data_IF_631713438615
#
_entry.id   IF_631713438615
#
_cell.length_a   1.000
_cell.length_b   1.000
_cell.length_c   1.000
_cell.angle_alpha   90.00
_cell.angle_beta   90.00
_cell.angle_gamma   90.00
#
_symmetry.space_group_name_H-M   'P 1'
#
loop_
_entity.id
_entity.type
_entity.pdbx_description
1 polymer ?
#
# COMPACT_ATOMS: atom_id res chain seq x y z
N UNK A 1 -4.42 11.87 -1.29
CA UNK A 1 -4.99 11.04 -0.43
C UNK A 1 -6.36 11.64 0.31
N UNK A 2 -6.24 12.64 1.21
CA UNK A 2 -7.49 13.32 2.05
C UNK A 2 -8.30 14.20 1.15
N UNK A 3 -7.61 14.34 -0.06
CA UNK A 3 -8.71 15.44 -0.84
C UNK A 3 -9.89 14.94 -1.83
N UNK A 4 -9.72 13.54 -2.33
CA UNK A 4 -10.07 12.92 -2.68
C UNK A 4 -11.43 12.54 -1.98
N UNK A 5 -10.87 11.52 -0.80
CA UNK A 5 -11.99 11.49 0.48
C UNK A 5 -13.29 12.74 0.73
N UNK A 6 -12.76 14.12 1.01
CA UNK A 6 -13.66 15.23 1.07
C UNK A 6 -14.12 15.05 -0.49
N UNK A 7 -13.54 15.13 -1.39
CA UNK A 7 -14.48 15.32 -2.77
C UNK A 7 -15.95 14.47 -3.07
N UNK A 8 -15.30 13.38 -2.49
CA UNK A 8 -16.39 12.01 -2.67
C UNK A 8 -17.60 12.14 -1.57
N UNK A 9 -17.84 13.29 -0.30
CA UNK A 9 -18.20 13.29 0.70
C UNK A 9 -18.47 12.33 1.75
N UNK A 10 -17.11 11.20 1.69
CA UNK A 10 -16.79 9.93 2.28
C UNK A 10 -15.98 10.66 3.50
N UNK A 11 -15.85 12.11 3.55
CA UNK A 11 -14.98 12.04 4.74
C UNK A 11 -16.19 13.05 5.68
N UNK A 12 -16.81 12.11 6.89
CA UNK A 12 -17.25 12.70 7.97
C UNK A 12 -16.09 12.49 9.34
N UNK A 13 -16.29 13.71 10.07
CA UNK A 13 -15.65 13.74 11.13
C UNK A 13 -16.50 12.82 12.38
N UNK A 14 -17.55 12.02 11.90
CA UNK A 14 -18.12 10.92 12.49
C UNK A 14 -18.78 9.31 11.89
N UNK A 15 -18.01 9.29 10.51
CA UNK A 15 -17.70 8.11 10.12
C UNK A 15 -17.18 7.03 11.24
N UNK A 16 -18.59 5.92 11.45
CA UNK A 16 -18.06 4.60 12.04
C UNK A 16 -17.50 3.80 11.63
N UNK A 17 -17.41 3.74 10.31
CA UNK A 17 -16.68 2.74 9.27
C UNK A 17 -15.36 3.29 9.54
N UNK A 18 -14.07 3.08 10.05
CA UNK A 18 -12.76 3.56 9.49
C UNK A 18 -11.82 2.15 9.02
N UNK A 19 -10.95 2.69 8.15
CA UNK A 19 -9.83 1.55 7.24
C UNK A 19 -8.66 1.87 8.06
N UNK A 20 -7.98 1.50 7.93
CA UNK A 20 -6.49 1.90 8.70
C UNK A 20 -5.41 0.49 8.10
N UNK A 21 -4.22 0.96 7.69
CA UNK A 21 -2.97 0.20 7.59
C UNK A 21 -1.78 0.20 8.34
N UNK A 22 -1.04 -0.88 9.00
CA UNK A 22 0.07 -0.99 9.72
C UNK A 22 1.21 -1.80 8.87
N UNK A 23 2.01 -0.95 8.55
CA UNK A 23 3.41 -1.75 7.89
C UNK A 23 3.81 -2.53 8.79
N UNK A 24 3.62 -3.62 8.27
CA UNK A 24 4.33 -4.85 9.08
C UNK A 24 6.10 -5.32 8.89
N UNK A 25 6.03 -5.17 6.98
CA UNK A 25 7.61 -5.53 6.84
C UNK A 25 7.35 -5.00 5.23
N UNK A 26 8.78 -4.43 5.14
CA UNK A 26 8.98 -3.76 3.51
C UNK A 26 10.60 -3.43 3.60
N UNK A 27 11.25 -3.55 2.70
CA UNK A 27 12.28 -3.80 1.63
C UNK A 27 12.41 -3.09 0.39
N UNK A 28 13.53 -2.19 -0.12
CA UNK A 28 13.77 -1.60 -1.44
C UNK A 28 15.15 -1.81 -1.63
N UNK A 29 15.65 -3.11 -2.23
CA UNK A 29 16.87 -3.39 -2.19
C UNK A 29 17.41 -3.04 -4.12
N UNK A 30 18.04 -1.90 -4.12
CA UNK A 30 18.61 -0.86 -5.24
C UNK A 30 20.11 -1.56 -5.34
N UNK A 31 20.81 -2.71 -5.21
CA UNK A 31 21.91 -3.31 -5.38
C UNK A 31 22.53 -4.29 -5.93
N UNK A 32 21.17 -4.52 -7.13
CA UNK A 32 21.19 -5.41 -7.67
C UNK A 32 22.13 -5.31 -9.38
N UNK A 33 22.16 -5.79 -10.15
CA UNK A 33 23.44 -4.92 -11.23
C UNK A 33 22.62 -4.53 -12.35
N UNK A 34 21.15 -4.77 -12.64
CA UNK A 34 20.54 -3.81 -14.05
C UNK A 34 19.02 -3.89 -13.43
N UNK A 35 18.53 -4.65 -12.49
CA UNK A 35 17.52 -4.65 -11.71
C UNK A 35 17.19 -4.21 -10.25
N UNK A 36 16.53 -3.56 -9.66
CA UNK A 36 16.06 -3.86 -8.14
C UNK A 36 15.06 -4.33 -7.74
N UNK A 37 14.50 -5.03 -6.73
CA UNK A 37 13.49 -5.17 -6.00
C UNK A 37 13.00 -4.82 -4.54
N UNK A 38 11.57 -4.23 -4.61
CA UNK A 38 10.80 -4.10 -3.52
C UNK A 38 9.67 -5.06 -3.28
N UNK A 39 9.42 -5.26 -1.57
CA UNK A 39 8.26 -5.75 -0.86
C UNK A 39 7.88 -5.00 0.02
N UNK A 40 6.51 -5.20 0.19
CA UNK A 40 5.68 -4.20 0.97
C UNK A 40 4.85 -5.10 1.71
N UNK A 41 4.18 -5.69 3.17
CA UNK A 41 3.64 -6.06 3.52
C UNK A 41 2.73 -5.11 4.66
N UNK A 42 1.28 -5.06 4.62
CA UNK A 42 0.73 -4.11 5.39
C UNK A 42 -0.92 -4.97 6.16
N UNK A 43 -0.57 -5.24 7.49
CA UNK A 43 -2.31 -4.90 8.28
C UNK A 43 -3.01 -4.03 7.85
N UNK A 44 -3.93 -4.20 7.07
CA UNK A 44 -5.33 -3.74 6.45
C UNK A 44 -6.09 -4.07 7.66
N UNK A 45 -6.69 -3.15 8.39
CA UNK A 45 -8.08 -3.50 9.24
C UNK A 45 -9.13 -2.66 8.92
N UNK A 46 -10.05 -2.98 8.24
CA UNK A 46 -11.65 -2.01 8.55
C UNK A 46 -12.85 -2.41 9.52
N UNK A 47 -12.89 -1.24 10.66
CA UNK A 47 -14.16 -1.02 11.60
C UNK A 47 -15.25 -0.66 11.62
N UNK A 48 -16.02 -1.17 12.12
CA UNK A 48 -17.03 0.27 12.28
C UNK A 48 -17.28 -0.01 13.62
N UNK A 49 -16.96 1.21 14.64
CA UNK A 49 -16.64 0.92 16.01
C UNK A 49 -15.91 0.37 16.42
N UNK A 50 -16.46 -0.55 17.84
CA UNK A 50 -15.45 -1.35 18.10
C UNK A 50 -15.67 -2.35 17.33
N UNK A 51 -16.64 -2.62 16.29
CA UNK A 51 -16.51 -4.55 15.38
C UNK A 51 -15.60 -4.47 14.24
N UNK A 52 -15.04 -5.16 14.31
CA UNK A 52 -13.91 -5.30 13.35
C UNK A 52 -14.38 -6.33 12.17
N UNK A 53 -14.63 -5.54 10.77
CA UNK A 53 -15.28 -6.09 9.84
C UNK A 53 -13.99 -6.55 8.47
N UNK A 54 -12.95 -6.36 8.82
CA UNK A 54 -11.96 -6.62 7.71
C UNK A 54 -10.34 -6.78 8.90
N UNK A 55 -9.72 -8.07 8.73
CA UNK A 55 -8.07 -7.41 9.15
C UNK A 55 -7.85 -9.13 8.68
N UNK A 56 -7.36 -8.75 7.98
CA UNK A 56 -5.71 -9.38 6.85
C UNK A 56 -4.32 -8.30 6.77
N UNK A 57 -3.58 -9.11 6.05
CA UNK A 57 -2.48 -8.97 5.98
C UNK A 57 -2.55 -8.91 3.95
N UNK A 58 -2.22 -7.58 3.51
CA UNK A 58 -1.90 -7.95 2.04
C UNK A 58 -0.55 -7.34 1.68
N UNK A 59 0.24 -7.76 0.89
CA UNK A 59 1.18 -7.92 0.26
C UNK A 59 1.63 -7.24 -1.57
N UNK A 60 2.53 -6.55 -1.84
CA UNK A 60 2.77 -6.54 -3.16
C UNK A 60 4.39 -6.53 -3.37
N UNK A 61 4.85 -7.12 -4.54
CA UNK A 61 6.32 -6.89 -4.48
C UNK A 61 6.11 -5.93 -6.49
N UNK A 62 7.64 -5.57 -6.57
CA UNK A 62 7.58 -4.59 -7.39
C UNK A 62 9.05 -5.09 -7.71
N UNK A 63 9.64 -5.28 -8.93
CA UNK A 63 10.26 -4.61 -9.84
C UNK A 63 10.94 -4.12 -10.95
N UNK A 64 12.14 -3.20 -10.64
CA UNK A 64 12.81 -1.75 -11.39
C UNK A 64 13.51 -1.76 -11.98
N UNK A 65 14.33 -0.88 -13.13
CA UNK A 65 15.69 -0.45 -13.01
C UNK A 65 16.31 0.18 -11.94
N UNK A 66 17.69 -0.60 -12.35
CA UNK A 66 18.60 0.03 -10.80
C UNK A 66 19.92 0.15 -11.99
N UNK A 67 20.67 -0.31 -11.51
CA UNK A 67 22.04 0.09 -11.53
C UNK A 67 22.87 -0.29 -10.60
N UNK A 68 24.66 -0.68 -10.68
CA UNK A 68 25.32 -0.89 -9.70
C UNK A 68 25.60 0.40 -9.68
N UNK A 69 25.54 1.77 -10.21
CA UNK A 69 26.16 2.69 -10.03
C UNK A 69 24.88 3.54 -9.33
N UNK A 70 25.15 3.96 -8.12
CA UNK A 70 24.54 4.21 -7.39
C UNK A 70 23.68 5.69 -7.35
N UNK A 71 24.25 6.45 -8.39
CA UNK A 71 23.86 7.58 -8.75
C UNK A 71 22.62 7.58 -9.08
N UNK A 72 22.38 6.18 -10.16
CA UNK A 72 21.28 6.05 -10.43
C UNK A 72 20.48 5.06 -9.80
N UNK A 73 20.89 4.23 -9.20
CA UNK A 73 20.40 3.17 -8.36
C UNK A 73 19.58 3.67 -7.18
N UNK A 74 19.60 4.66 -6.67
CA UNK A 74 19.03 5.38 -5.46
C UNK A 74 17.90 5.94 -6.09
N UNK A 75 18.00 7.00 -6.81
CA UNK A 75 16.43 7.54 -7.27
C UNK A 75 15.55 7.10 -7.49
N UNK A 76 16.08 5.71 -8.09
CA UNK A 76 15.32 4.81 -9.22
C UNK A 76 14.40 3.93 -7.68
N UNK A 77 14.68 3.49 -6.84
CA UNK A 77 14.77 3.06 -5.75
C UNK A 77 13.41 3.82 -5.09
N UNK A 78 13.81 4.98 -4.86
CA UNK A 78 12.73 5.88 -4.14
C UNK A 78 11.45 6.08 -4.88
N UNK A 79 11.64 6.42 -6.32
CA UNK A 79 10.19 6.49 -7.36
C UNK A 79 9.86 4.83 -7.14
N UNK A 80 10.18 3.96 -7.05
CA UNK A 80 9.59 2.46 -6.90
C UNK A 80 8.98 2.42 -5.81
N UNK A 81 9.06 2.78 -4.57
CA UNK A 81 7.96 2.69 -3.47
C UNK A 81 6.90 3.21 -4.24
N UNK A 82 6.72 4.13 -5.02
CA UNK A 82 5.24 4.89 -5.21
C UNK A 82 4.58 3.81 -6.06
N UNK A 83 5.18 3.09 -7.06
CA UNK A 83 4.75 2.21 -7.47
C UNK A 83 4.35 1.10 -6.84
N UNK A 84 5.13 0.28 -5.80
CA UNK A 84 5.01 -0.41 -5.01
C UNK A 84 3.53 -0.42 -3.97
N UNK A 85 3.43 0.61 -3.82
CA UNK A 85 2.19 1.28 -2.94
C UNK A 85 0.77 0.89 -3.94
N UNK A 86 1.42 1.61 -5.04
CA UNK A 86 -0.08 1.09 -6.02
C UNK A 86 -0.18 0.00 -5.72
N UNK A 87 0.44 -1.20 -6.60
CA UNK A 87 0.36 -2.89 -6.67
C UNK A 87 -0.49 -2.62 -5.36
N UNK A 88 0.45 -2.39 -4.12
CA UNK A 88 -0.49 -3.00 -2.95
C UNK A 88 -1.96 -2.98 -2.93
N UNK A 89 -2.41 -1.16 -2.83
CA UNK A 89 -3.58 -0.58 -2.75
C UNK A 89 -4.31 -1.55 -4.01
N UNK A 90 -3.91 -1.88 -5.82
CA UNK A 90 -4.43 -3.17 -6.49
C UNK A 90 -5.02 -4.11 -6.03
N UNK A 91 -3.76 -4.75 -5.15
CA UNK A 91 -4.21 -6.14 -4.51
C UNK A 91 -5.19 -6.10 -3.60
N UNK A 92 -5.60 -4.99 -2.59
CA UNK A 92 -6.26 -4.55 -1.67
C UNK A 92 -7.62 -4.24 -2.14
N UNK A 93 -7.39 -3.76 -3.36
CA UNK A 93 -8.92 -3.57 -3.84
C UNK A 93 -9.69 -4.46 -5.06
N UNK A 94 -8.60 -6.11 -4.94
CA UNK A 94 -9.24 -7.07 -5.62
C UNK A 94 -9.88 -7.87 -4.79
N UNK A 95 -9.31 -7.63 -3.18
CA UNK A 95 -9.69 -8.54 -2.32
C UNK A 95 -11.38 -8.46 -1.73
N UNK A 96 -12.26 -9.52 -1.98
CA UNK A 96 -13.56 -10.00 -1.99
C UNK A 96 -13.99 -9.63 -0.77
N UNK A 97 -13.33 -9.67 0.46
CA UNK A 97 -13.36 -10.05 2.01
C UNK A 97 -13.39 -7.67 2.23
N UNK A 98 -12.50 -7.37 1.77
CA UNK A 98 -12.08 -6.50 1.87
C UNK A 98 -13.36 -5.35 1.29
N UNK A 99 -13.85 -5.83 0.02
CA UNK A 99 -14.45 -4.92 -0.80
C UNK A 99 -15.93 -5.32 -0.11
N UNK A 100 -15.98 -6.59 0.54
CA UNK A 100 -17.63 -6.41 1.21
C UNK A 100 -17.41 -6.10 2.53
N UNK A 101 -16.49 -5.91 2.78
CA UNK A 101 -16.13 -4.88 4.79
C UNK A 101 -16.69 -2.90 4.23
N UNK A 102 -16.34 -2.98 3.25
CA UNK A 102 -16.34 -1.26 2.76
C UNK A 102 -18.01 -0.93 2.42
N UNK A 103 -18.75 -2.14 1.53
CA UNK A 103 -20.10 -1.63 1.39
C UNK A 103 -20.82 -1.51 2.74
#
# INVERSE_FOLDING_TARGET
>A
MIQELKLAKLWSGVATKQVSGKVIEQDIDVTGFSEGSAFIKVKFTVSDGDITLFDKVISAEHTFDSSFLGAIAIPNGQRSYVELVQKLLTNLYADEEFIASIK
#
